data_IF_479314357708
#
_entry.id   IF_479314357708
#
_cell.length_a   1.000
_cell.length_b   1.000
_cell.length_c   1.000
_cell.angle_alpha   90.00
_cell.angle_beta   90.00
_cell.angle_gamma   90.00
#
_symmetry.space_group_name_H-M   'P 1'
#
loop_
_entity.id
_entity.type
_entity.pdbx_description
1 polymer ?
#
# COMPACT_ATOMS: atom_id res chain seq x y z
N UNK A 1 11.30 -3.75 6.65
CA UNK A 1 10.07 -4.01 6.78
C UNK A 1 9.39 -3.10 7.94
N UNK A 2 8.39 -3.11 7.86
CA UNK A 2 7.56 -1.99 8.76
C UNK A 2 6.20 -2.51 9.48
N UNK A 3 5.92 -2.64 11.17
CA UNK A 3 4.78 -2.83 11.77
C UNK A 3 3.80 -2.08 11.52
N UNK A 4 2.55 -2.85 11.32
CA UNK A 4 1.14 -2.18 11.13
C UNK A 4 0.49 -2.71 12.63
N UNK A 5 0.44 -1.43 13.08
CA UNK A 5 -0.35 -1.42 14.67
C UNK A 5 -1.25 -1.31 14.93
N UNK A 6 -2.06 -1.35 15.78
CA UNK A 6 -3.84 -0.87 15.81
C UNK A 6 -3.73 0.82 15.40
N UNK A 7 -2.60 1.40 16.24
CA UNK A 7 -2.75 2.66 15.94
C UNK A 7 -2.94 3.18 14.59
N UNK A 8 -2.22 2.88 13.54
CA UNK A 8 -2.05 3.26 12.32
C UNK A 8 -3.21 2.65 11.57
N UNK A 9 -3.60 1.60 11.74
CA UNK A 9 -5.11 1.07 11.50
C UNK A 9 -6.21 2.19 12.04
N UNK A 10 -6.26 2.68 13.53
CA UNK A 10 -7.56 3.53 14.04
C UNK A 10 -7.35 5.00 13.41
N UNK A 11 -5.79 5.60 12.94
CA UNK A 11 -5.85 6.61 12.18
C UNK A 11 -6.29 6.85 11.10
N UNK A 12 -6.42 5.54 10.31
CA UNK A 12 -6.84 5.46 8.78
C UNK A 12 -8.16 4.85 8.61
N UNK A 13 -8.55 4.19 9.57
CA UNK A 13 -10.35 4.70 9.72
C UNK A 13 -10.85 6.07 10.25
N UNK A 14 -10.18 6.96 11.15
CA UNK A 14 -10.81 8.35 11.45
C UNK A 14 -10.38 8.97 10.30
N UNK A 15 -9.79 8.70 9.54
CA UNK A 15 -9.26 9.84 8.05
C UNK A 15 -10.48 9.04 7.38
N UNK A 16 -10.68 8.09 7.09
CA UNK A 16 -11.87 7.79 5.92
C UNK A 16 -13.18 7.39 6.32
N UNK A 17 -13.40 7.62 7.57
CA UNK A 17 -14.46 7.17 8.00
C UNK A 17 -14.86 5.76 7.99
N UNK A 18 -14.31 4.53 8.05
CA UNK A 18 -14.57 3.69 7.66
C UNK A 18 -13.79 2.47 8.76
N UNK A 19 -14.60 2.50 9.73
CA UNK A 19 -15.25 1.87 11.24
C UNK A 19 -15.51 0.82 11.35
N UNK A 20 -15.30 0.23 9.87
CA UNK A 20 -15.91 -1.68 10.06
C UNK A 20 -15.31 -2.27 11.57
N UNK A 21 -15.87 -3.04 12.26
CA UNK A 21 -15.52 -3.25 13.50
C UNK A 21 -14.38 -4.29 13.40
N UNK A 22 -14.20 -5.27 11.52
CA UNK A 22 -13.12 -6.09 11.63
C UNK A 22 -11.36 -5.47 11.50
N UNK A 23 -11.35 -3.78 11.84
CA UNK A 23 -10.06 -2.93 11.62
C UNK A 23 -9.97 -2.85 12.89
N UNK A 24 -11.05 -2.25 13.69
CA UNK A 24 -11.10 -1.20 14.91
C UNK A 24 -11.76 -1.59 16.31
N UNK A 25 -12.53 -3.05 15.90
CA UNK A 25 -12.94 -3.85 17.79
C UNK A 25 -12.41 -4.68 17.84
N UNK A 26 -10.74 -4.62 18.59
CA UNK A 26 -10.06 -6.32 18.30
C UNK A 26 -10.66 -6.90 19.16
N UNK A 27 -11.16 -6.47 20.56
CA UNK A 27 -12.22 -7.26 21.33
C UNK A 27 -13.47 -8.54 20.29
N UNK A 28 -13.93 -7.63 19.65
CA UNK A 28 -15.27 -8.37 18.60
C UNK A 28 -14.53 -9.43 17.51
N UNK A 29 -13.29 -8.73 16.84
CA UNK A 29 -12.41 -9.33 16.10
C UNK A 29 -11.79 -10.82 16.25
N UNK A 30 -11.47 -10.58 17.60
CA UNK A 30 -10.87 -11.58 18.18
C UNK A 30 -11.32 -12.80 18.14
N UNK A 31 -12.82 -13.23 18.26
CA UNK A 31 -13.62 -14.16 17.92
C UNK A 31 -14.20 -14.13 16.11
N UNK A 32 -13.56 -13.58 15.44
CA UNK A 32 -13.83 -13.50 13.94
C UNK A 32 -13.35 -13.99 13.22
N UNK A 33 -13.42 -13.75 11.96
CA UNK A 33 -12.60 -14.83 10.98
C UNK A 33 -11.43 -14.58 10.73
N UNK A 34 -10.26 -13.46 10.92
CA UNK A 34 -9.14 -13.23 11.17
C UNK A 34 -8.51 -13.72 12.94
N UNK A 35 -9.11 -14.05 13.72
CA UNK A 35 -8.81 -14.05 14.98
C UNK A 35 -7.97 -12.82 15.20
N UNK A 36 -7.94 -11.81 14.87
CA UNK A 36 -7.61 -10.28 14.91
C UNK A 36 -8.43 -9.21 14.35
N UNK A 37 -7.88 -7.77 14.36
CA UNK A 37 -8.09 -7.34 13.86
C UNK A 37 -6.70 -6.82 12.67
N UNK A 38 -7.64 -6.68 11.36
CA UNK A 38 -6.86 -6.45 10.25
C UNK A 38 -7.08 -4.98 10.12
N UNK A 39 -5.61 -4.35 9.03
CA UNK A 39 -5.65 -3.32 8.11
C UNK A 39 -6.57 -3.69 7.16
N UNK A 40 -7.18 -2.19 6.67
CA UNK A 40 -7.85 -1.94 5.50
C UNK A 40 -6.84 -2.22 4.41
N UNK A 41 -7.53 -3.03 3.24
CA UNK A 41 -7.01 -3.22 1.96
C UNK A 41 -6.57 -1.47 1.38
N UNK A 42 -6.96 -0.64 1.63
CA UNK A 42 -6.78 0.50 1.39
C UNK A 42 -5.67 1.52 1.92
N UNK A 43 -5.96 1.06 3.27
CA UNK A 43 -4.40 1.51 4.04
C UNK A 43 -3.18 0.76 3.33
N UNK A 44 -2.68 -0.78 3.02
CA UNK A 44 -2.26 -1.21 2.20
C UNK A 44 -1.59 -0.58 1.10
N UNK A 45 -2.62 -0.39 0.44
CA UNK A 45 -2.69 0.47 -0.92
C UNK A 45 -1.66 1.79 -0.59
N UNK A 46 -2.57 2.22 -0.11
CA UNK A 46 -1.71 4.23 0.31
C UNK A 46 -0.52 3.68 0.94
N UNK A 47 0.07 2.87 1.42
CA UNK A 47 1.87 2.84 1.90
C UNK A 47 2.70 2.45 0.56
N UNK A 48 1.67 2.33 -0.33
CA UNK A 48 3.22 1.63 -1.36
C UNK A 48 3.58 2.96 -1.77
N UNK A 49 3.02 4.39 -1.90
CA UNK A 49 3.80 5.64 -1.75
C UNK A 49 4.58 5.77 -0.55
N UNK A 50 4.41 5.10 0.65
CA UNK A 50 5.73 5.10 1.08
C UNK A 50 6.73 4.57 0.67
N UNK A 51 6.96 3.46 0.14
CA UNK A 51 7.60 2.65 -0.76
C UNK A 51 8.51 3.06 -1.59
N UNK A 52 7.39 4.13 -2.77
CA UNK A 52 7.84 3.60 -3.77
C UNK A 52 9.20 4.63 -4.20
N UNK A 53 9.15 5.99 -3.30
CA UNK A 53 10.57 6.61 -3.19
C UNK A 53 11.87 5.95 -2.79
N UNK A 54 11.30 4.55 -2.12
CA UNK A 54 12.83 3.76 -1.39
C UNK A 54 13.31 3.05 -2.88
N UNK A 55 12.22 2.51 -3.79
CA UNK A 55 12.48 1.54 -4.49
C UNK A 55 13.22 2.05 -5.76
N UNK A 56 12.80 3.07 -6.49
CA UNK A 56 13.03 4.11 -7.82
C UNK A 56 13.69 5.19 -7.20
N UNK A 57 14.68 5.99 -7.81
CA UNK A 57 15.05 7.19 -7.79
C UNK A 57 15.07 8.06 -8.99
N UNK A 58 13.98 8.96 -8.96
CA UNK A 58 14.00 10.11 -10.29
C UNK A 58 14.73 11.06 -9.81
N UNK A 59 15.42 11.41 -11.09
CA UNK A 59 15.94 12.79 -10.65
C UNK A 59 15.59 13.65 -11.44
N UNK A 60 16.02 14.93 -11.24
CA UNK A 60 15.65 16.35 -12.21
C UNK A 60 14.05 16.71 -12.64
N UNK A 61 13.83 16.48 -11.00
CA UNK A 61 12.23 16.98 -11.07
C UNK A 61 12.02 17.55 -9.99
N UNK A 62 10.65 18.39 -9.84
CA UNK A 62 10.55 19.22 -8.93
C UNK A 62 8.86 18.38 -8.03
N UNK A 63 8.59 17.46 -8.87
CA UNK A 63 7.35 17.38 -8.69
C UNK A 63 7.26 15.71 -8.94
N UNK A 64 6.29 14.81 -8.26
CA UNK A 64 5.57 13.58 -8.51
C UNK A 64 4.12 13.75 -8.31
N UNK A 65 3.28 13.33 -8.77
CA UNK A 65 1.81 12.83 -8.97
C UNK A 65 1.76 11.71 -9.17
N UNK A 66 0.96 11.07 -7.95
CA UNK A 66 0.72 9.99 -8.35
C UNK A 66 -0.78 10.38 -8.93
N UNK A 67 -0.78 9.47 -10.19
CA UNK A 67 -1.88 9.51 -11.07
C UNK A 67 -3.07 8.19 -10.93
N UNK A 68 -2.32 7.56 -10.47
CA UNK A 68 -3.55 6.07 -10.91
C UNK A 68 -2.76 4.96 -10.48
N UNK A 69 -3.70 3.47 -10.35
CA UNK A 69 -2.70 2.24 -10.74
C UNK A 69 -4.09 1.61 -11.02
N UNK A 70 -3.27 0.87 -11.59
CA UNK A 70 -3.73 -0.28 -12.26
C UNK A 70 -4.00 -2.51 -11.94
N UNK A 71 -4.82 -2.92 -11.91
CA UNK A 71 -4.74 -4.30 -11.36
C UNK A 71 -5.01 -4.42 -9.97
N UNK A 72 -5.27 -3.84 -9.24
CA UNK A 72 -5.05 -3.82 -7.29
C UNK A 72 -5.53 -5.06 -6.85
N UNK A 73 -4.82 -5.30 -6.22
CA UNK A 73 -5.50 -7.15 -5.21
C UNK A 73 -5.30 -6.59 -4.56
N UNK A 74 -5.72 -7.40 -3.22
CA UNK A 74 -5.57 -8.14 -2.04
C UNK A 74 -5.23 -9.29 -1.70
N UNK A 75 -4.39 -10.10 -1.75
CA UNK A 75 -4.57 -11.47 -1.85
C UNK A 75 -4.78 -12.50 -0.64
N UNK A 76 -3.84 -11.13 0.06
CA UNK A 76 -4.09 -11.70 2.26
C UNK A 76 -3.84 -10.62 2.80
N UNK A 77 -5.05 -10.82 3.76
CA UNK A 77 -5.19 -9.64 5.36
C UNK A 77 -3.66 -9.31 5.55
N UNK A 78 -3.57 -8.15 6.22
CA UNK A 78 -2.47 -7.47 6.54
C UNK A 78 -3.03 -7.70 8.36
N UNK A 79 -2.97 -8.62 9.51
CA UNK A 79 -3.44 -8.68 10.51
C UNK A 79 -2.77 -7.86 11.44
N UNK A 80 -3.04 -7.03 12.23
CA UNK A 80 -2.53 -5.95 12.93
C UNK A 80 -1.50 -6.64 14.37
N UNK A 81 0.29 -5.73 13.85
CA UNK A 81 0.94 -6.79 14.33
C UNK A 81 2.00 -7.85 13.24
N UNK A 82 1.39 -7.62 12.37
CA UNK A 82 2.11 -8.07 10.88
C UNK A 82 3.34 -7.02 10.43
N UNK A 83 4.25 -7.20 10.03
CA UNK A 83 5.45 -6.46 8.95
C UNK A 83 5.92 -6.60 7.82
N UNK A 84 5.05 -5.56 7.22
CA UNK A 84 5.30 -5.65 5.28
C UNK A 84 6.47 -5.00 4.56
N UNK A 85 6.69 -5.38 3.49
CA UNK A 85 7.55 -4.04 2.35
C UNK A 85 7.15 -4.29 1.59
N UNK A 86 7.65 -3.45 0.68
CA UNK A 86 7.80 -3.35 -0.85
C UNK A 86 8.11 -3.99 -1.07
N UNK A 87 8.26 -3.99 -2.86
CA UNK A 87 9.33 -4.87 -3.84
C UNK A 87 8.68 -4.52 -5.14
N UNK A 88 9.63 -3.74 -5.87
CA UNK A 88 8.93 -3.13 -7.01
C UNK A 88 9.74 -3.68 -8.28
N UNK A 89 9.44 -3.41 -9.33
CA UNK A 89 9.44 -3.38 -10.71
C UNK A 89 8.70 -2.50 -11.81
N UNK A 90 9.88 -1.78 -11.94
CA UNK A 90 9.54 -1.15 -13.20
C UNK A 90 9.25 -1.75 -14.41
N UNK A 91 7.62 -1.04 -15.11
CA UNK A 91 6.99 -1.65 -15.88
C UNK A 91 7.24 -1.00 -17.35
N UNK A 92 7.15 0.24 -17.47
CA UNK A 92 7.30 1.25 -18.54
C UNK A 92 7.50 2.94 -17.96
N UNK A 93 8.33 3.66 -18.81
CA UNK A 93 8.36 4.74 -18.96
C UNK A 93 8.44 5.31 -20.12
N UNK A 94 7.07 6.50 -19.89
CA UNK A 94 6.47 7.05 -21.10
C UNK A 94 7.09 8.54 -21.14
N UNK A 95 6.99 9.54 -22.40
CA UNK A 95 6.57 10.63 -22.18
C UNK A 95 5.84 10.90 -22.28
N UNK A 96 5.00 12.00 -21.67
CA UNK A 96 3.70 12.81 -21.31
C UNK A 96 3.88 14.40 -21.52
N UNK A 97 3.10 15.06 -21.19
CA UNK A 97 3.27 16.60 -21.75
C UNK A 97 3.73 17.17 -20.73
N UNK A 98 4.57 17.86 -20.58
CA UNK A 98 5.76 17.78 -20.18
C UNK A 98 5.97 17.16 -18.83
N UNK A 99 6.28 16.09 -19.00
CA UNK A 99 6.69 15.44 -18.18
C UNK A 99 6.89 13.62 -18.52
N UNK A 100 7.19 12.60 -17.41
CA UNK A 100 7.05 11.27 -17.86
C UNK A 100 5.84 10.70 -16.65
N UNK A 101 5.48 9.66 -17.42
CA UNK A 101 4.74 8.49 -16.79
C UNK A 101 5.42 7.56 -16.36
N UNK A 102 5.84 6.99 -14.98
CA UNK A 102 6.02 5.63 -15.22
C UNK A 102 5.11 4.87 -14.32
N UNK A 103 5.37 3.10 -15.12
CA UNK A 103 4.32 2.43 -13.97
C UNK A 103 5.41 1.55 -13.46
N UNK A 104 5.05 1.57 -12.08
CA UNK A 104 5.80 0.65 -11.38
C UNK A 104 4.89 -0.83 -10.38
N UNK A 105 5.42 -1.80 -10.94
CA UNK A 105 4.42 -2.64 -10.35
C UNK A 105 5.32 -3.20 -9.00
N UNK A 106 4.29 -2.90 -7.67
CA UNK A 106 4.65 -2.55 -6.46
C UNK A 106 4.14 -4.60 -5.75
N UNK A 107 4.71 -5.12 -5.23
CA UNK A 107 4.09 -6.65 -4.80
C UNK A 107 4.29 -5.70 -3.12
N UNK A 108 3.23 -5.81 -2.26
CA UNK A 108 3.63 -5.76 -0.43
C UNK A 108 3.56 -7.13 -0.06
N UNK A 109 4.81 -7.36 0.71
CA UNK A 109 4.85 -8.81 1.04
C UNK A 109 4.53 -8.24 2.60
N UNK A 110 4.03 -9.66 3.16
CA UNK A 110 3.83 -10.06 4.84
C UNK A 110 5.06 -11.01 4.79
N UNK A 111 5.73 -10.48 6.18
CA UNK A 111 6.66 -11.12 6.58
C UNK A 111 5.84 -12.42 6.88
N UNK A 112 7.00 -14.06 6.93
CA UNK A 112 6.92 -15.27 7.09
C UNK A 112 5.14 -15.85 6.56
N UNK A 113 4.82 -14.74 5.56
CA UNK A 113 3.84 -15.49 4.55
C UNK A 113 3.98 -15.57 2.94
N UNK A 114 3.35 -16.74 2.62
CA UNK A 114 3.36 -16.87 0.94
C UNK A 114 2.99 -15.57 -0.03
N UNK A 115 2.12 -15.40 0.49
CA UNK A 115 1.06 -14.75 0.05
C UNK A 115 1.15 -13.11 -0.13
N UNK A 116 0.92 -12.42 -1.16
CA UNK A 116 1.31 -10.70 -0.96
C UNK A 116 0.37 -10.65 -0.15
N UNK A 117 0.32 -8.81 0.72
CA UNK A 117 -1.12 -8.00 1.23
C UNK A 117 -1.42 -7.52 -0.32
N UNK A 118 -0.94 -6.78 -0.85
CA UNK A 118 -1.11 -6.18 -2.06
C UNK A 118 -0.26 -6.16 -3.55
N UNK A 119 -0.85 -6.46 -4.34
CA UNK A 119 0.06 -6.28 -5.82
C UNK A 119 -0.61 -4.93 -6.34
N UNK A 120 0.03 -4.28 -7.15
CA UNK A 120 -0.62 -2.86 -7.71
C UNK A 120 0.48 -2.66 -9.03
N UNK A 121 0.25 -2.01 -9.69
CA UNK A 121 0.44 -1.41 -10.90
C UNK A 121 0.49 -0.01 -10.73
N UNK A 122 1.37 0.71 -9.78
CA UNK A 122 1.47 2.67 -9.79
C UNK A 122 1.80 2.72 -10.78
N UNK A 123 0.51 4.16 -11.23
CA UNK A 123 1.05 4.94 -12.29
C UNK A 123 1.46 5.76 -11.69
N UNK A 124 2.86 7.32 -11.96
CA UNK A 124 2.95 8.16 -11.68
C UNK A 124 3.30 8.85 -12.90
N UNK A 125 3.43 10.20 -12.61
CA UNK A 125 4.06 11.46 -13.50
C UNK A 125 5.25 12.12 -12.86
N UNK A 126 5.88 12.22 -13.15
CA UNK A 126 7.05 13.02 -12.69
C UNK A 126 7.21 14.71 -13.60
N UNK A 127 7.39 15.46 -12.96
CA UNK A 127 7.31 16.58 -13.95
C UNK A 127 8.75 17.32 -13.63
N UNK A 128 9.96 18.01 -14.04
CA UNK A 128 11.04 19.14 -13.64
C UNK A 128 10.90 19.71 -13.56
#
# INVERSE_FOLDING_TARGET
WMEIDQSRVDGFAEATDDHQWIHVDPEKAASGPFGTTIAHGYLTLSLVNKFLPQLIAVTEISMGVNYGCDRVRFPSPVKVGARIRGRGEVISVEEVNGGQQVVVRITVEIENENRPACVVDTISRFYP
#
